data_IF_334466714657
#
_entry.id   IF_334466714657
#
_cell.length_a   1.000
_cell.length_b   1.000
_cell.length_c   1.000
_cell.angle_alpha   90.00
_cell.angle_beta   90.00
_cell.angle_gamma   90.00
#
_symmetry.space_group_name_H-M   'P 1'
#
loop_
_entity.id
_entity.type
_entity.pdbx_description
1 polymer ?
#
# COMPACT_ATOMS: atom_id res chain seq x y z
N UNK A 1 22.93 13.11 -33.93
CA UNK A 1 22.04 12.27 -34.73
C UNK A 1 21.86 11.14 -33.71
N UNK A 2 21.01 10.61 -32.50
CA UNK A 2 21.06 9.85 -31.86
C UNK A 2 19.88 8.43 -32.44
N UNK A 3 20.54 7.46 -33.12
CA UNK A 3 19.91 6.68 -34.18
C UNK A 3 18.77 5.41 -32.85
N UNK A 4 17.29 6.06 -33.20
CA UNK A 4 16.63 4.89 -32.25
C UNK A 4 16.90 3.50 -32.69
N UNK A 5 16.14 2.61 -31.55
CA UNK A 5 16.27 1.52 -31.84
C UNK A 5 16.13 0.57 -33.29
N UNK A 6 16.95 -0.13 -33.68
CA UNK A 6 16.53 -1.17 -34.82
C UNK A 6 15.50 -1.64 -35.04
N UNK A 7 14.48 -1.84 -35.96
CA UNK A 7 13.06 -2.14 -36.37
C UNK A 7 12.78 -3.45 -35.83
N UNK A 8 14.24 -4.44 -35.39
CA UNK A 8 13.93 -5.77 -34.80
C UNK A 8 13.69 -5.71 -33.51
N UNK A 9 14.78 -4.65 -32.97
CA UNK A 9 14.39 -4.88 -31.58
C UNK A 9 13.01 -4.03 -31.12
N UNK A 10 12.82 -2.85 -31.83
CA UNK A 10 11.46 -2.55 -31.18
C UNK A 10 10.12 -3.43 -31.26
N UNK A 11 10.18 -4.29 -32.94
CA UNK A 11 9.29 -5.13 -32.77
C UNK A 11 9.18 -6.31 -31.94
N UNK A 12 10.22 -7.10 -31.45
CA UNK A 12 10.90 -7.95 -30.43
C UNK A 12 10.10 -7.27 -28.70
N UNK A 13 10.35 -5.78 -29.09
CA UNK A 13 9.96 -5.18 -27.52
C UNK A 13 7.94 -4.90 -27.68
N UNK A 14 7.70 -4.80 -28.62
CA UNK A 14 6.54 -4.52 -29.27
C UNK A 14 6.19 -6.03 -28.79
N UNK A 15 6.45 -7.53 -29.03
CA UNK A 15 5.78 -8.39 -28.85
C UNK A 15 5.85 -9.03 -27.65
N UNK A 16 6.86 -8.72 -26.56
CA UNK A 16 6.98 -8.52 -25.21
C UNK A 16 6.19 -7.94 -24.16
N UNK A 17 5.68 -6.70 -24.87
CA UNK A 17 4.76 -5.52 -24.18
C UNK A 17 3.40 -5.55 -25.09
N UNK A 18 3.36 -6.23 -25.83
CA UNK A 18 1.71 -6.93 -26.38
C UNK A 18 0.72 -5.19 -26.09
N UNK A 19 1.73 -4.14 -26.80
CA UNK A 19 1.39 -2.90 -26.48
C UNK A 19 0.00 -2.62 -27.73
N UNK A 20 -0.44 -4.41 -28.34
CA UNK A 20 -1.60 -3.46 -29.58
C UNK A 20 -2.84 -4.69 -29.11
N UNK A 21 -2.85 -5.41 -28.39
CA UNK A 21 -3.41 -6.71 -27.49
C UNK A 21 -4.03 -6.15 -26.26
N UNK A 22 -5.54 -5.78 -26.22
CA UNK A 22 -6.19 -5.52 -24.45
C UNK A 22 -5.47 -6.81 -23.92
N UNK A 23 -5.82 -8.37 -24.41
CA UNK A 23 -5.85 -9.30 -23.78
C UNK A 23 -4.19 -9.72 -23.35
N UNK A 24 -3.13 -9.12 -23.63
CA UNK A 24 -1.88 -8.99 -23.76
C UNK A 24 -1.40 -8.63 -22.51
N UNK A 25 -1.99 -7.43 -22.36
CA UNK A 25 -1.59 -6.80 -21.26
C UNK A 25 -2.42 -6.93 -19.57
N UNK A 26 -3.58 -7.64 -20.11
CA UNK A 26 -4.16 -8.31 -19.06
C UNK A 26 -3.84 -9.76 -18.22
N UNK A 27 -2.73 -10.59 -19.54
CA UNK A 27 -2.11 -11.96 -18.94
C UNK A 27 -0.63 -10.93 -18.61
N UNK A 28 -0.19 -9.99 -18.78
CA UNK A 28 1.15 -9.58 -18.42
C UNK A 28 0.83 -9.26 -16.57
N UNK A 29 -0.27 -9.09 -16.31
CA UNK A 29 -0.86 -8.25 -15.05
C UNK A 29 -1.48 -9.84 -13.92
N UNK A 30 -1.86 -10.40 -14.62
CA UNK A 30 -2.80 -11.27 -14.02
C UNK A 30 -1.40 -12.64 -14.04
N UNK A 31 -0.65 -13.18 -14.74
CA UNK A 31 0.18 -13.62 -14.58
C UNK A 31 1.28 -13.54 -13.22
N UNK A 32 1.84 -12.72 -13.17
CA UNK A 32 2.59 -12.83 -11.68
C UNK A 32 1.79 -12.81 -10.32
N UNK A 33 0.73 -12.24 -10.65
CA UNK A 33 -0.27 -11.92 -9.29
C UNK A 33 -0.44 -12.99 -8.84
N UNK A 34 -0.70 -14.21 -9.83
CA UNK A 34 -0.74 -15.70 -9.61
C UNK A 34 0.17 -16.13 -9.09
N UNK A 35 1.45 -15.82 -9.98
CA UNK A 35 2.21 -17.03 -9.45
C UNK A 35 3.44 -16.19 -8.01
N UNK A 36 3.13 -14.98 -7.89
CA UNK A 36 3.58 -14.53 -6.41
C UNK A 36 2.16 -15.05 -5.50
N UNK A 37 1.19 -14.59 -5.79
CA UNK A 37 0.15 -15.45 -4.87
C UNK A 37 0.34 -16.58 -4.31
N UNK A 38 0.64 -17.71 -5.50
CA UNK A 38 1.14 -19.21 -5.62
C UNK A 38 2.52 -19.32 -4.55
N UNK A 39 3.63 -18.91 -4.84
CA UNK A 39 4.95 -18.75 -3.99
C UNK A 39 4.97 -17.86 -3.01
N UNK A 40 3.77 -17.07 -2.54
CA UNK A 40 3.34 -16.36 -0.96
C UNK A 40 2.84 -17.80 -0.20
N UNK A 41 1.47 -18.66 -0.62
CA UNK A 41 1.09 -19.73 -0.18
C UNK A 41 2.37 -20.60 0.07
N UNK A 42 2.86 -21.10 -0.72
CA UNK A 42 3.61 -22.02 -0.91
C UNK A 42 4.97 -22.15 0.16
N UNK A 43 5.05 -20.78 0.54
CA UNK A 43 6.41 -20.24 1.40
C UNK A 43 5.94 -20.02 2.78
N UNK A 44 4.46 -19.76 3.33
CA UNK A 44 3.98 -19.84 4.36
C UNK A 44 3.70 -21.06 4.78
N UNK A 45 3.73 -22.31 3.89
CA UNK A 45 3.49 -24.03 3.87
C UNK A 45 4.58 -24.18 4.86
N UNK A 46 5.49 -23.76 4.28
CA UNK A 46 7.33 -24.16 4.39
C UNK A 46 7.81 -23.83 5.99
N UNK A 47 7.32 -22.69 6.09
CA UNK A 47 7.64 -21.62 7.49
C UNK A 47 7.05 -22.08 8.53
N UNK A 48 5.30 -22.93 8.22
CA UNK A 48 4.84 -23.69 9.10
C UNK A 48 5.06 -24.38 9.85
N UNK A 49 5.66 -25.36 8.74
CA UNK A 49 6.22 -26.64 8.62
C UNK A 49 7.35 -26.83 9.81
N UNK A 50 8.12 -26.27 9.88
CA UNK A 50 9.38 -25.62 10.35
C UNK A 50 8.73 -25.47 12.06
N UNK A 51 8.01 -24.45 12.27
CA UNK A 51 7.01 -24.02 13.51
C UNK A 51 6.70 -25.68 14.26
N UNK A 52 5.80 -26.16 13.24
CA UNK A 52 5.54 -27.65 13.56
C UNK A 52 6.32 -28.50 14.17
N UNK A 53 7.57 -28.40 13.83
CA UNK A 53 8.69 -29.52 13.95
C UNK A 53 9.44 -29.20 15.49
N UNK A 54 8.97 -27.92 15.55
CA UNK A 54 9.44 -27.35 16.96
C UNK A 54 8.48 -26.93 18.09
N UNK A 55 7.46 -27.99 18.05
CA UNK A 55 6.57 -28.34 18.69
C UNK A 55 5.37 -27.20 19.05
N UNK A 56 5.12 -25.99 19.11
CA UNK A 56 4.05 -25.24 18.97
C UNK A 56 3.52 -25.09 17.88
N UNK A 57 3.64 -25.33 16.57
CA UNK A 57 2.82 -25.11 15.58
C UNK A 57 1.44 -25.77 15.50
N UNK A 58 0.68 -24.80 15.05
CA UNK A 58 -0.41 -25.02 14.36
C UNK A 58 -0.57 -24.82 13.27
N UNK A 59 -1.42 -25.65 12.18
CA UNK A 59 -2.24 -25.61 10.58
C UNK A 59 -3.02 -24.31 10.72
N UNK A 60 -3.40 -23.68 11.56
CA UNK A 60 -4.27 -22.63 11.76
C UNK A 60 -3.92 -21.44 10.67
N UNK A 61 -2.59 -21.20 10.63
CA UNK A 61 -1.46 -20.15 9.69
C UNK A 61 -1.89 -20.83 8.33
N UNK A 62 -1.83 -21.31 8.01
CA UNK A 62 -1.80 -22.22 6.53
C UNK A 62 -3.31 -22.00 6.35
N UNK A 63 -4.01 -22.17 7.36
CA UNK A 63 -5.67 -22.36 6.56
C UNK A 63 -5.93 -20.90 6.55
N UNK A 64 -5.82 -20.21 7.59
CA UNK A 64 -5.94 -18.62 6.99
C UNK A 64 -5.39 -18.06 6.14
N UNK A 65 -4.00 -18.13 5.80
CA UNK A 65 -3.62 -18.03 4.62
C UNK A 65 -4.07 -18.35 3.59
N UNK A 66 -4.62 -19.48 3.27
CA UNK A 66 -5.22 -19.94 2.35
C UNK A 66 -6.52 -19.76 1.74
N UNK A 67 -7.40 -19.45 3.05
CA UNK A 67 -8.81 -18.45 2.67
C UNK A 67 -8.00 -17.06 2.53
N UNK A 68 -7.94 -16.07 2.81
CA UNK A 68 -7.52 -15.09 2.36
C UNK A 68 -6.83 -15.05 0.55
N UNK A 69 -6.18 -16.08 0.54
CA UNK A 69 -5.49 -15.80 -0.82
C UNK A 69 -7.52 -16.04 -2.04
N UNK A 70 -7.64 -16.97 -1.45
CA UNK A 70 -9.22 -17.59 -1.82
C UNK A 70 -10.16 -16.27 -2.18
N UNK A 71 -10.14 -15.56 -0.84
CA UNK A 71 -11.18 -14.97 -0.82
C UNK A 71 -10.44 -13.63 -2.31
N UNK A 72 -9.12 -13.74 -1.55
CA UNK A 72 -8.26 -12.07 -2.68
C UNK A 72 -8.65 -12.36 -4.10
N UNK A 73 -8.44 -13.88 -4.62
CA UNK A 73 -8.74 -14.40 -5.75
C UNK A 73 -10.10 -14.22 -6.32
N UNK A 74 -11.31 -14.44 -5.65
CA UNK A 74 -12.53 -13.96 -5.64
C UNK A 74 -12.98 -12.53 -6.57
N UNK A 75 -12.16 -11.44 -5.44
CA UNK A 75 -12.49 -10.55 -4.97
C UNK A 75 -11.38 -9.65 -6.46
N UNK A 76 -10.25 -10.48 -7.03
CA UNK A 76 -9.55 -10.09 -8.23
C UNK A 76 -10.82 -10.25 -9.15
N UNK A 77 -11.22 -11.85 -9.49
CA UNK A 77 -11.76 -11.72 -10.43
C UNK A 77 -13.21 -11.05 -10.80
N UNK A 78 -13.68 -10.67 -9.58
CA UNK A 78 -15.05 -10.12 -9.50
C UNK A 78 -14.80 -8.70 -9.95
N UNK A 79 -13.83 -7.91 -9.28
CA UNK A 79 -13.32 -6.32 -9.64
C UNK A 79 -13.01 -6.38 -10.79
N UNK A 80 -12.17 -7.12 -11.43
CA UNK A 80 -11.64 -7.42 -12.60
C UNK A 80 -12.86 -7.35 -13.99
N UNK A 81 -13.81 -7.96 -13.67
CA UNK A 81 -14.66 -7.53 -14.53
C UNK A 81 -15.70 -6.34 -14.51
N UNK A 82 -15.37 -5.15 -13.77
CA UNK A 82 -15.88 -4.15 -13.60
C UNK A 82 -15.73 -3.01 -15.04
N UNK A 83 -16.48 -2.46 -15.27
CA UNK A 83 -15.72 -1.30 -16.17
C UNK A 83 -15.49 0.33 -15.53
N UNK A 84 -14.75 1.03 -16.07
CA UNK A 84 -14.33 2.24 -15.58
C UNK A 84 -15.27 3.45 -14.78
N UNK A 85 -16.14 3.37 -15.72
CA UNK A 85 -17.08 3.85 -15.22
C UNK A 85 -17.55 3.80 -13.64
N UNK A 86 -17.49 2.11 -13.38
CA UNK A 86 -17.98 1.76 -12.07
C UNK A 86 -16.98 2.15 -10.95
N UNK A 87 -15.91 1.81 -11.20
CA UNK A 87 -14.84 2.82 -10.44
C UNK A 87 -15.48 4.47 -10.24
N UNK A 88 -15.73 5.14 -11.49
CA UNK A 88 -15.78 6.37 -11.07
C UNK A 88 -16.95 6.60 -10.11
N UNK A 89 -18.07 6.32 -10.29
CA UNK A 89 -19.27 6.38 -9.21
C UNK A 89 -18.83 5.98 -7.61
N UNK A 90 -18.19 4.72 -8.02
CA UNK A 90 -17.62 4.03 -6.43
C UNK A 90 -16.55 4.86 -5.98
N UNK A 91 -15.54 5.61 -6.50
CA UNK A 91 -14.42 6.19 -6.05
C UNK A 91 -14.58 7.33 -4.92
N UNK A 92 -15.53 7.78 -4.54
CA UNK A 92 -15.98 8.86 -3.74
C UNK A 92 -16.71 7.64 -2.22
N UNK A 93 -17.36 6.84 -2.79
CA UNK A 93 -18.41 5.92 -1.53
C UNK A 93 -16.61 4.56 -1.17
N UNK A 94 -16.15 4.16 -1.68
CA UNK A 94 -14.99 3.39 -1.46
C UNK A 94 -13.90 4.51 -0.36
N UNK A 95 -13.98 5.43 -0.47
CA UNK A 95 -12.74 6.82 -0.11
C UNK A 95 -13.46 6.84 1.18
N UNK A 96 -14.96 7.23 1.66
CA UNK A 96 -15.25 7.47 2.68
C UNK A 96 -15.77 6.22 3.63
N UNK A 97 -16.04 4.76 3.02
CA UNK A 97 -15.87 3.66 3.79
C UNK A 97 -14.25 3.48 4.47
N UNK A 98 -13.73 4.01 3.55
CA UNK A 98 -12.02 3.42 3.91
C UNK A 98 -11.71 4.55 5.14
N UNK A 99 -12.10 5.58 5.15
CA UNK A 99 -11.90 7.16 5.86
C UNK A 99 -12.78 6.22 7.67
N UNK A 100 -13.87 5.75 6.71
CA UNK A 100 -14.90 5.08 8.59
C UNK A 100 -14.02 4.08 8.82
N UNK A 101 -13.73 3.54 8.58
CA UNK A 101 -13.08 1.83 8.88
C UNK A 101 -12.02 2.60 9.79
N UNK A 102 -10.89 3.43 9.00
CA UNK A 102 -9.42 3.84 9.83
C UNK A 102 -9.87 4.92 11.13
N UNK A 103 -11.24 5.42 11.12
CA UNK A 103 -12.08 6.11 12.00
C UNK A 103 -12.22 4.73 13.03
N UNK A 104 -12.42 3.73 12.90
CA UNK A 104 -13.44 2.56 13.45
C UNK A 104 -12.03 1.92 14.34
N UNK A 105 -10.84 1.99 13.77
CA UNK A 105 -9.84 1.53 14.99
C UNK A 105 -9.44 2.06 16.23
N UNK A 106 -10.18 3.36 16.56
CA UNK A 106 -10.27 4.31 17.96
C UNK A 106 -11.08 3.72 18.56
N UNK A 107 -12.20 3.00 17.90
CA UNK A 107 -12.97 2.44 18.67
C UNK A 107 -13.41 1.02 19.36
N UNK A 108 -13.86 0.42 20.59
CA UNK A 108 -13.47 -0.48 21.04
C UNK A 108 -13.13 -1.85 19.86
N UNK A 109 -13.38 -2.19 18.69
CA UNK A 109 -12.85 -2.97 17.92
C UNK A 109 -11.60 -2.73 17.38
N UNK A 110 -11.23 -1.86 17.68
CA UNK A 110 -9.53 -1.61 17.40
C UNK A 110 -8.60 -2.63 18.04
N UNK A 111 -7.97 -3.17 17.90
CA UNK A 111 -6.71 -3.86 18.51
C UNK A 111 -5.22 -3.47 18.45
N UNK A 112 -4.73 -3.85 19.42
CA UNK A 112 -3.60 -3.13 19.67
C UNK A 112 -2.68 -4.25 19.21
N UNK A 113 -1.76 -4.21 18.72
CA UNK A 113 -0.37 -5.30 18.20
C UNK A 113 0.64 -4.47 18.08
N UNK A 114 1.66 -5.13 18.87
CA UNK A 114 2.93 -4.64 18.68
C UNK A 114 2.99 -2.61 19.11
N UNK A 115 2.08 -2.29 19.61
CA UNK A 115 2.36 -0.58 20.55
C UNK A 115 1.46 0.23 19.28
N UNK A 116 0.59 -0.41 18.11
CA UNK A 116 0.04 0.54 16.78
C UNK A 116 -1.21 -0.38 16.88
N UNK A 117 -2.18 0.99 17.04
CA UNK A 117 -3.44 0.65 16.67
C UNK A 117 -4.08 0.40 15.74
N UNK A 118 -3.69 -0.54 14.74
CA UNK A 118 -4.08 -0.27 13.11
C UNK A 118 -4.77 -1.00 12.71
N UNK A 119 -5.30 -2.71 13.48
CA UNK A 119 -6.12 -3.57 13.14
C UNK A 119 -7.69 -3.20 14.00
N UNK A 120 -8.68 -4.00 12.86
CA UNK A 120 -10.28 -4.16 13.63
C UNK A 120 -9.91 -5.34 13.78
N UNK A 121 -10.71 -6.49 14.97
CA UNK A 121 -11.19 -7.59 14.70
C UNK A 121 -12.50 -7.66 14.97
N UNK A 122 -12.81 -8.68 13.82
CA UNK A 122 -14.33 -8.74 13.92
C UNK A 122 -14.58 -10.67 14.28
N UNK A 123 -14.66 -10.83 15.70
CA UNK A 123 -14.62 -12.17 15.68
C UNK A 123 -13.46 -12.77 15.56
N UNK A 124 -13.34 -13.97 14.77
CA UNK A 124 -12.18 -14.71 14.54
C UNK A 124 -10.79 -13.83 13.34
N UNK A 125 -11.81 -13.00 12.90
CA UNK A 125 -11.46 -12.40 11.67
C UNK A 125 -10.49 -11.31 12.23
N UNK A 126 -9.51 -10.90 11.49
CA UNK A 126 -8.82 -9.56 11.81
C UNK A 126 -8.33 -9.05 10.28
N UNK A 127 -8.56 -7.60 10.34
CA UNK A 127 -8.75 -6.85 8.96
C UNK A 127 -7.91 -5.38 9.37
N UNK A 128 -6.89 -5.73 8.69
CA UNK A 128 -6.05 -3.86 8.28
C UNK A 128 -6.67 -2.59 7.69
N UNK A 129 -7.52 -1.77 8.16
CA UNK A 129 -8.32 -0.91 7.13
C UNK A 129 -7.29 0.06 6.67
N UNK A 130 -6.27 0.02 6.81
CA UNK A 130 -5.03 0.86 5.92
C UNK A 130 -4.43 0.36 5.03
N UNK A 131 -4.91 -1.29 4.53
CA UNK A 131 -4.65 -1.31 3.02
C UNK A 131 -5.83 -1.76 2.09
N UNK A 132 -7.29 -0.81 2.66
CA UNK A 132 -8.03 -0.91 2.11
C UNK A 132 -8.33 0.26 1.50
N UNK A 133 -7.80 1.34 2.99
CA UNK A 133 -7.45 3.07 2.52
C UNK A 133 -6.50 3.32 1.08
N UNK A 134 -5.27 2.57 1.01
CA UNK A 134 -4.28 2.66 0.13
C UNK A 134 -5.27 2.45 -1.37
N UNK A 135 -5.83 1.59 -1.74
CA UNK A 135 -6.65 0.97 -2.65
C UNK A 135 -7.47 2.35 -3.64
N UNK A 136 -8.75 2.44 -2.26
CA UNK A 136 -9.80 3.49 -2.43
C UNK A 136 -9.24 5.00 -2.60
N UNK A 137 -8.41 5.06 -1.84
CA UNK A 137 -7.40 6.34 -2.37
C UNK A 137 -7.00 6.76 -3.73
N UNK A 138 -6.37 5.68 -4.16
CA UNK A 138 -5.68 5.85 -5.32
C UNK A 138 -6.82 6.04 -6.28
N UNK A 139 -7.99 4.73 -6.44
CA UNK A 139 -8.90 5.21 -7.26
C UNK A 139 -9.82 6.63 -6.91
N UNK A 140 -10.04 6.79 -6.30
CA UNK A 140 -10.29 8.23 -5.72
C UNK A 140 -9.48 9.65 -6.66
N UNK A 141 -8.42 9.54 -6.18
CA UNK A 141 -7.45 10.66 -6.62
C UNK A 141 -7.14 10.30 -8.07
N UNK A 142 -7.61 9.07 -8.83
CA UNK A 142 -7.33 9.10 -10.27
C UNK A 142 -8.96 9.60 -10.82
N UNK A 143 -9.51 9.48 -10.33
CA UNK A 143 -11.19 9.61 -10.32
C UNK A 143 -10.99 11.56 -10.40
N UNK A 144 -10.70 11.84 -9.38
CA UNK A 144 -10.36 13.53 -8.71
C UNK A 144 -9.46 14.14 -9.78
N UNK A 145 -8.40 13.80 -10.18
CA UNK A 145 -7.55 14.32 -11.21
C UNK A 145 -8.42 14.67 -12.40
N UNK A 146 -8.70 13.30 -12.97
CA UNK A 146 -9.35 13.28 -14.26
C UNK A 146 -10.60 14.47 -14.77
N UNK A 147 -11.12 14.65 -13.38
CA UNK A 147 -12.05 15.93 -13.46
C UNK A 147 -11.28 17.15 -13.47
N UNK A 148 -10.44 17.24 -12.94
CA UNK A 148 -9.60 18.75 -13.26
C UNK A 148 -8.58 18.73 -13.70
N UNK A 149 -7.94 17.77 -14.75
CA UNK A 149 -7.18 17.93 -15.57
C UNK A 149 -7.60 18.63 -16.92
N UNK A 150 -8.66 18.93 -17.04
CA UNK A 150 -9.38 20.06 -17.61
C UNK A 150 -9.46 21.95 -17.93
N UNK A 151 -8.64 21.70 -16.63
CA UNK A 151 -8.66 23.02 -16.25
C UNK A 151 -7.09 23.29 -16.00
N UNK A 152 -6.04 23.29 -16.62
CA UNK A 152 -4.33 23.07 -16.32
C UNK A 152 -4.60 24.54 -16.30
N UNK A 153 -3.78 25.08 -15.33
CA UNK A 153 -2.71 26.14 -15.20
C UNK A 153 -1.46 26.31 -14.03
N UNK A 154 -2.03 25.88 -12.98
CA UNK A 154 -0.87 25.65 -11.82
C UNK A 154 -1.03 24.71 -11.22
N UNK A 155 -0.22 23.97 -10.72
CA UNK A 155 0.43 22.92 -9.67
C UNK A 155 -0.09 22.48 -8.34
N UNK A 156 -0.98 23.97 -7.95
CA UNK A 156 -1.41 24.52 -6.70
C UNK A 156 -2.96 23.78 -7.02
N UNK A 157 -3.61 23.77 -7.93
CA UNK A 157 -5.30 23.01 -8.43
C UNK A 157 -4.89 21.60 -8.34
N UNK A 158 -3.60 21.25 -8.43
CA UNK A 158 -3.56 19.62 -8.06
C UNK A 158 -3.46 19.37 -6.80
N UNK A 159 -2.41 19.85 -5.99
CA UNK A 159 -2.31 19.52 -5.18
C UNK A 159 -3.37 19.68 -3.44
N UNK A 160 -4.15 20.55 -4.14
CA UNK A 160 -5.70 20.65 -2.64
C UNK A 160 -6.33 19.78 -3.31
N UNK A 161 -6.75 19.29 -3.90
CA UNK A 161 -7.71 18.58 -4.18
C UNK A 161 -7.53 16.78 -3.78
N UNK A 162 -6.08 16.45 -4.17
CA UNK A 162 -5.85 15.32 -3.84
C UNK A 162 -5.17 15.45 -2.26
N UNK A 163 -4.28 16.22 -1.56
CA UNK A 163 -4.28 16.33 -0.09
C UNK A 163 -5.00 17.02 0.78
N UNK A 164 -5.77 17.72 0.24
CA UNK A 164 -6.93 18.22 1.37
C UNK A 164 -8.39 18.03 0.65
N UNK A 165 -9.19 17.54 1.55
CA UNK A 165 -8.90 17.33 2.86
C UNK A 165 -8.62 15.75 2.63
N UNK A 166 -9.03 14.93 2.20
CA UNK A 166 -9.29 14.05 2.36
C UNK A 166 -7.26 12.87 2.53
N UNK A 167 -6.45 13.40 1.60
CA UNK A 167 -5.19 12.61 2.03
C UNK A 167 -4.64 13.28 3.54
N UNK A 168 -5.20 14.46 3.85
CA UNK A 168 -5.00 14.45 4.92
C UNK A 168 -5.35 14.19 6.36
N UNK A 169 -6.74 13.60 6.25
CA UNK A 169 -7.76 12.98 7.00
C UNK A 169 -6.70 11.40 7.17
N UNK A 170 -6.52 10.42 5.95
CA UNK A 170 -6.29 9.54 5.91
C UNK A 170 -4.68 8.99 6.71
N UNK A 171 -3.85 10.33 6.55
CA UNK A 171 -2.64 10.04 6.98
C UNK A 171 -2.78 10.65 8.26
N UNK A 172 -3.42 11.73 8.74
CA UNK A 172 -3.97 11.81 10.01
C UNK A 172 -4.25 10.57 10.97
N UNK A 173 -5.13 9.86 10.16
CA UNK A 173 -5.75 8.36 10.95
C UNK A 173 -4.89 7.43 11.43
N UNK A 174 -4.08 7.07 10.50
CA UNK A 174 -3.15 6.57 10.05
C UNK A 174 -1.89 6.39 11.01
N UNK A 175 -1.45 8.06 11.35
CA UNK A 175 -0.68 8.27 11.91
C UNK A 175 -1.25 8.63 13.79
N UNK A 176 -2.27 8.70 13.72
CA UNK A 176 -3.21 8.39 15.19
C UNK A 176 -3.54 7.23 15.72
N UNK A 177 -2.85 6.36 14.97
CA UNK A 177 -2.98 4.67 15.05
C UNK A 177 -1.20 4.22 15.32
N UNK A 178 -0.25 5.12 15.56
CA UNK A 178 0.88 4.52 15.25
C UNK A 178 1.69 4.02 14.46
N UNK A 179 1.25 3.83 13.14
CA UNK A 179 1.70 3.12 12.06
C UNK A 179 2.32 3.99 10.92
N UNK A 180 3.90 4.00 11.22
CA UNK A 180 4.45 5.46 10.54
C UNK A 180 4.63 4.27 9.15
N UNK A 181 4.83 3.02 8.58
CA UNK A 181 5.38 2.47 7.91
C UNK A 181 4.42 2.67 6.88
N UNK A 182 2.80 2.51 7.45
CA UNK A 182 1.88 2.91 6.25
C UNK A 182 1.21 4.17 6.13
N UNK A 183 2.23 5.51 7.10
CA UNK A 183 1.84 6.82 6.49
C UNK A 183 2.98 7.22 5.39
N UNK A 184 4.41 6.25 5.24
CA UNK A 184 5.31 6.81 4.52
C UNK A 184 4.90 6.02 3.41
N UNK A 185 4.12 4.76 3.20
CA UNK A 185 3.47 3.97 1.68
C UNK A 185 2.37 4.80 1.43
N UNK A 186 1.31 5.36 2.17
CA UNK A 186 0.90 5.94 1.46
C UNK A 186 0.87 7.57 0.99
N UNK A 187 2.35 8.01 1.72
CA UNK A 187 2.48 9.35 1.42
C UNK A 187 3.85 9.53 -0.14
N UNK A 188 3.51 7.86 -0.43
CA UNK A 188 4.75 7.65 -1.59
C UNK A 188 3.83 7.39 -2.62
N UNK A 189 2.46 6.95 -2.67
CA UNK A 189 1.24 6.63 -3.36
C UNK A 189 1.09 7.73 -3.90
N UNK A 190 0.72 8.77 -2.72
CA UNK A 190 -0.26 10.45 -2.69
C UNK A 190 1.03 10.91 -3.76
N UNK A 191 2.51 10.98 -3.82
CA UNK A 191 3.61 11.69 -4.68
C UNK A 191 3.61 10.98 -5.59
N UNK A 192 3.25 9.85 -6.08
CA UNK A 192 3.13 9.07 -7.68
C UNK A 192 1.89 9.77 -8.10
N UNK A 193 1.11 9.71 -7.20
CA UNK A 193 0.01 10.10 -7.96
C UNK A 193 -0.39 11.52 -8.48
N UNK A 194 0.18 12.33 -7.58
CA UNK A 194 0.25 13.94 -7.90
C UNK A 194 1.54 13.68 -9.47
N UNK A 195 2.43 13.18 -9.30
CA UNK A 195 3.45 13.27 -10.62
C UNK A 195 2.94 12.68 -11.53
N UNK A 196 2.37 11.47 -11.64
CA UNK A 196 1.60 11.33 -13.05
C UNK A 196 -0.12 12.29 -13.68
N UNK A 197 -0.43 12.94 -12.28
CA UNK A 197 -1.13 14.16 -12.46
C UNK A 197 -0.40 15.77 -13.42
N UNK A 198 0.80 15.32 -13.84
CA UNK A 198 1.02 16.51 -14.03
C UNK A 198 1.92 17.13 -13.01
N UNK A 199 2.06 17.21 -11.86
CA UNK A 199 2.92 18.42 -10.45
C UNK A 199 4.40 18.34 -11.47
N UNK A 200 4.46 19.71 -11.39
CA UNK A 200 5.87 19.83 -11.27
C UNK A 200 6.73 18.92 -10.15
N UNK A 201 7.83 18.37 -10.67
CA UNK A 201 8.84 17.74 -9.88
C UNK A 201 9.52 18.55 -8.54
N UNK A 202 9.64 19.75 -8.47
CA UNK A 202 9.86 20.47 -7.70
C UNK A 202 9.52 20.51 -6.33
N UNK A 203 7.47 20.78 -6.52
CA UNK A 203 6.41 20.54 -5.54
C UNK A 203 6.62 19.17 -5.09
N UNK A 204 6.57 18.20 -5.77
CA UNK A 204 6.89 16.92 -5.44
C UNK A 204 8.12 16.86 -4.07
N UNK A 205 9.58 17.19 -4.55
CA UNK A 205 10.45 17.27 -3.65
C UNK A 205 10.24 18.10 -2.46
N UNK A 206 9.66 19.26 -2.96
CA UNK A 206 9.41 20.07 -1.57
C UNK A 206 8.44 18.92 -0.29
N UNK A 207 7.06 18.69 -0.81
CA UNK A 207 5.87 18.07 -0.59
C UNK A 207 7.17 16.70 0.83
N UNK A 208 7.81 16.15 -0.20
CA UNK A 208 8.50 14.91 0.73
C UNK A 208 9.54 15.22 1.57
N UNK A 209 10.40 16.17 1.38
CA UNK A 209 11.26 16.97 1.99
C UNK A 209 10.42 17.20 3.20
N UNK A 210 9.24 17.98 3.42
CA UNK A 210 8.53 18.28 4.32
C UNK A 210 7.81 16.65 5.14
N UNK A 211 7.69 15.93 4.18
CA UNK A 211 7.26 14.32 4.80
C UNK A 211 7.91 13.82 5.69
N UNK A 212 8.99 13.71 5.42
CA UNK A 212 10.63 13.47 5.85
C UNK A 212 10.92 13.79 6.83
N UNK A 213 11.03 15.15 7.04
CA UNK A 213 11.27 15.86 8.54
C UNK A 213 10.12 15.73 9.27
N UNK A 214 8.65 15.53 8.92
CA UNK A 214 7.61 15.27 9.75
C UNK A 214 7.81 13.44 10.75
N UNK A 215 7.95 12.91 9.39
CA UNK A 215 8.41 11.77 10.13
C UNK A 215 9.97 11.25 11.09
N UNK A 216 10.75 11.89 10.57
CA UNK A 216 11.93 12.36 11.70
C UNK A 216 11.73 12.52 12.53
N UNK A 217 10.91 13.87 12.94
CA UNK A 217 10.42 14.50 14.58
C UNK A 217 9.67 13.38 15.32
N UNK A 218 8.77 12.81 14.48
CA UNK A 218 7.79 11.62 15.27
C UNK A 218 8.24 10.66 15.63
N UNK A 219 9.48 10.21 15.11
CA UNK A 219 10.07 8.74 15.04
C UNK A 219 11.21 9.54 16.65
N UNK A 220 12.08 10.45 16.37
CA UNK A 220 12.30 10.94 17.94
C UNK A 220 11.67 11.48 18.48
N UNK A 221 10.46 11.32 18.67
CA UNK A 221 9.73 11.56 19.96
C UNK A 221 9.45 10.00 20.88
N UNK A 222 9.75 8.95 20.16
CA UNK A 222 9.22 7.66 21.09
C UNK A 222 10.25 7.11 20.85
N UNK A 223 10.37 6.61 21.97
CA UNK A 223 11.56 5.31 22.42
C UNK A 223 11.26 4.01 21.51
N UNK A 224 10.21 3.67 21.74
CA UNK A 224 9.86 2.25 21.31
C UNK A 224 10.41 2.46 19.68
N UNK A 225 10.43 3.75 18.86
CA UNK A 225 10.82 3.70 17.68
C UNK A 225 12.35 3.99 17.40
N UNK A 226 12.75 4.87 17.69
CA UNK A 226 13.96 5.00 17.92
C UNK A 226 14.94 3.86 18.25
N UNK A 227 14.24 2.97 19.19
CA UNK A 227 14.98 1.58 19.73
C UNK A 227 15.64 0.71 18.54
N UNK A 228 13.84 0.80 17.62
CA UNK A 228 14.17 -0.35 16.37
C UNK A 228 15.73 0.66 14.95
N UNK A 229 15.61 1.56 15.13
CA UNK A 229 16.95 2.28 14.49
C UNK A 229 18.00 2.17 15.08
N UNK A 230 18.34 2.30 16.48
CA UNK A 230 19.50 2.02 16.70
C UNK A 230 19.84 0.60 16.81
N UNK A 231 18.95 -0.07 16.76
CA UNK A 231 19.11 -1.64 16.69
C UNK A 231 19.52 -2.19 15.03
N UNK A 232 18.67 -1.20 14.44
CA UNK A 232 18.96 -1.39 12.92
C UNK A 232 20.44 -1.09 12.56
N UNK A 233 20.84 0.20 13.24
CA UNK A 233 22.50 0.60 13.06
C UNK A 233 23.66 0.08 13.62
N UNK A 234 23.02 -0.98 14.32
CA UNK A 234 23.99 -1.92 15.64
C UNK A 234 24.81 -1.26 16.44
N UNK A 235 23.53 -0.71 16.65
CA UNK A 235 23.43 -0.25 18.70
C UNK A 235 23.06 -1.11 19.61
N UNK A 236 23.18 -1.93 20.39
CA UNK A 236 22.46 -3.10 20.72
C UNK A 236 22.95 -3.08 22.59
N UNK A 237 23.14 -1.93 23.08
CA UNK A 237 23.31 -1.81 24.13
C UNK A 237 21.97 -1.75 25.50
N UNK A 238 20.43 -1.93 24.66
CA UNK A 238 19.65 -2.49 25.58
C UNK A 238 19.14 -3.57 25.89
N UNK A 239 18.99 -3.84 27.51
CA UNK A 239 18.71 -4.98 27.80
C UNK A 239 17.54 -5.92 27.74
N UNK A 240 16.93 -4.67 26.90
CA UNK A 240 15.48 -5.82 26.19
C UNK A 240 15.25 -5.64 24.77
N UNK A 241 16.43 -5.51 24.14
CA UNK A 241 17.01 -6.04 22.67
C UNK A 241 16.46 -7.17 21.94
N UNK A 242 15.94 -7.13 20.76
CA UNK A 242 16.01 -8.69 19.34
C UNK A 242 16.69 -7.61 18.90
N UNK A 243 18.37 -8.36 19.16
CA UNK A 243 18.98 -8.60 18.13
C UNK A 243 18.54 -9.67 16.91
N UNK A 244 18.34 -9.21 15.88
CA UNK A 244 17.88 -10.02 14.51
C UNK A 244 18.45 -10.37 13.95
N UNK A 245 19.91 -10.20 13.99
CA UNK A 245 20.76 -11.24 14.03
C UNK A 245 20.99 -12.20 14.89
N UNK A 246 20.12 -13.29 14.55
CA UNK A 246 20.47 -14.75 14.80
C UNK A 246 21.83 -15.03 14.51
N UNK A 247 23.07 -15.36 15.57
CA UNK A 247 23.98 -15.99 15.08
C UNK A 247 23.83 -17.61 14.05
#
# INVERSE_FOLDING_TARGET
MTNGPTPRVARAWDWLTGVHSKKSAYWLILGPTLALTFIGVVMVLSASSVEFIGGAGSFSSLSSQGLYAVIGLVLLFWMGKWRRQTYHKLAVIMLLISIVLLALVFTPLGVEINGNRNWLRLGSFSFQPAEAAKLAFSVWAAYALSQKLKFQSSGKHLLIPVVFPFGFVIVGLIMGGRDLGTVLIMLMIMAIILYLGGMRTVYLLGTAAIGLIGVALVTMMSDNRMMRIQAWMGDCDHPADPCYQYE
#
